data_IF_524968228920
#
_entry.id   IF_524968228920
#
_cell.length_a   1.000
_cell.length_b   1.000
_cell.length_c   1.000
_cell.angle_alpha   90.00
_cell.angle_beta   90.00
_cell.angle_gamma   90.00
#
_symmetry.space_group_name_H-M   'P 1'
#
loop_
_entity.id
_entity.type
_entity.pdbx_description
1 polymer ?
#
# COMPACT_ATOMS: atom_id res chain seq x y z
N UNK A 1 6.13 -16.45 0.29
CA UNK A 1 4.91 -15.64 0.30
C UNK A 1 5.92 -14.35 0.88
N UNK A 2 5.84 -12.89 -0.12
CA UNK A 2 6.78 -12.60 -0.21
C UNK A 2 6.69 -10.87 0.47
N UNK A 3 5.42 -10.12 1.05
CA UNK A 3 5.38 -9.50 1.57
C UNK A 3 5.15 -8.03 1.42
N UNK A 4 4.94 -8.40 -0.24
CA UNK A 4 5.20 -7.18 -1.13
C UNK A 4 3.77 -6.73 -1.92
N UNK A 5 3.97 -5.53 -2.10
CA UNK A 5 2.87 -4.43 -2.84
C UNK A 5 3.54 -4.30 -3.90
N UNK A 6 2.82 -4.00 -5.24
CA UNK A 6 3.16 -3.79 -7.03
C UNK A 6 1.95 -3.21 -6.89
N UNK A 7 2.45 -1.25 -7.66
CA UNK A 7 1.49 -0.67 -8.41
C UNK A 7 1.71 -0.83 -9.46
N UNK A 8 1.05 -1.28 -10.46
CA UNK A 8 0.83 -1.03 -12.23
C UNK A 8 -0.23 0.19 -12.50
N UNK A 9 0.50 0.15 -13.96
CA UNK A 9 -0.23 0.96 -15.07
C UNK A 9 -0.91 0.18 -15.55
N UNK A 10 -2.53 0.16 -15.65
CA UNK A 10 -3.11 -0.56 -16.65
C UNK A 10 -3.20 -0.51 -18.16
N UNK A 11 -2.81 1.46 -18.30
CA UNK A 11 -3.41 1.73 -19.55
C UNK A 11 -1.75 1.36 -20.47
N UNK A 12 -0.53 1.11 -19.84
CA UNK A 12 0.75 0.98 -20.16
C UNK A 12 1.29 -0.76 -20.32
N UNK A 13 0.17 -1.07 -18.92
CA UNK A 13 0.92 -2.81 -18.75
C UNK A 13 2.18 -2.78 -17.85
N UNK A 14 2.41 -2.10 -17.61
CA UNK A 14 3.81 -2.24 -16.89
C UNK A 14 3.64 -1.63 -15.46
N UNK A 15 4.28 -2.38 -14.42
CA UNK A 15 4.84 -1.73 -13.34
C UNK A 15 5.56 -0.35 -12.74
N UNK A 16 4.66 0.03 -12.30
CA UNK A 16 5.29 1.66 -11.83
C UNK A 16 6.69 1.56 -10.83
N UNK A 17 6.53 0.47 -9.96
CA UNK A 17 7.55 0.46 -9.10
C UNK A 17 8.29 -0.71 -8.89
N UNK A 18 9.31 -0.56 -8.23
CA UNK A 18 9.93 -2.15 -8.25
C UNK A 18 9.05 -2.42 -6.34
N UNK A 19 8.90 -3.43 -6.46
CA UNK A 19 8.13 -3.75 -5.53
C UNK A 19 8.24 -3.18 -4.06
N UNK A 20 7.52 -2.91 -3.44
CA UNK A 20 7.39 -2.33 -2.34
C UNK A 20 7.54 -3.67 -1.11
N UNK A 21 8.55 -3.76 -0.61
CA UNK A 21 9.17 -4.64 0.85
C UNK A 21 7.73 -4.12 2.01
N UNK A 22 7.10 -4.12 2.07
CA UNK A 22 6.62 -3.61 3.45
C UNK A 22 6.21 -4.43 4.72
N UNK A 23 5.61 -5.87 4.44
CA UNK A 23 4.99 -6.55 5.37
C UNK A 23 5.87 -8.01 6.11
N UNK A 24 7.36 -7.70 5.81
CA UNK A 24 8.34 -8.72 6.79
C UNK A 24 8.01 -9.91 6.24
N UNK A 25 8.34 -10.21 4.82
CA UNK A 25 8.13 -11.28 4.23
C UNK A 25 6.67 -12.29 4.69
N UNK A 26 5.53 -12.11 4.95
CA UNK A 26 4.41 -12.39 5.75
C UNK A 26 3.55 -11.70 4.19
N UNK A 27 2.49 -12.67 4.52
CA UNK A 27 0.80 -12.24 3.89
C UNK A 27 0.54 -11.14 3.68
N UNK A 28 0.00 -10.29 2.93
CA UNK A 28 -0.71 -8.94 2.78
C UNK A 28 -2.22 -9.57 2.33
N UNK A 29 -2.92 -9.47 3.27
CA UNK A 29 -4.67 -9.56 3.20
C UNK A 29 -5.36 -8.84 2.78
N UNK A 30 -4.94 -7.33 3.54
CA UNK A 30 -5.85 -5.96 2.66
C UNK A 30 -5.32 -4.65 2.22
N UNK A 31 -5.73 -4.72 1.06
CA UNK A 31 -5.17 -3.55 0.26
C UNK A 31 -6.39 -2.66 -0.06
N UNK A 32 -6.62 -1.21 0.81
CA UNK A 32 -7.72 -0.02 0.40
C UNK A 32 -7.04 1.09 -0.70
N UNK A 33 -7.32 1.81 -1.31
CA UNK A 33 -7.10 3.05 -1.83
C UNK A 33 -7.97 4.31 -1.43
N UNK A 34 -7.43 5.28 -0.95
CA UNK A 34 -8.20 6.53 -0.46
C UNK A 34 -8.98 7.01 -1.66
N UNK A 35 -9.93 7.71 -2.14
CA UNK A 35 -10.91 8.12 -2.90
C UNK A 35 -10.27 9.64 -3.57
N UNK A 36 -9.21 10.68 -2.96
CA UNK A 36 -8.38 11.58 -3.50
C UNK A 36 -7.21 11.89 -3.55
N UNK A 37 -6.70 11.13 -2.71
CA UNK A 37 -5.12 11.91 -2.41
C UNK A 37 -4.33 10.65 -2.72
N UNK A 38 -4.20 9.70 -3.44
CA UNK A 38 -3.41 8.60 -3.88
C UNK A 38 -2.90 7.98 -2.97
N UNK A 39 -3.14 7.51 -1.93
CA UNK A 39 -3.28 7.05 -0.22
C UNK A 39 -3.66 5.75 -0.68
N UNK A 40 -2.36 4.92 -0.75
CA UNK A 40 -2.82 2.79 -0.71
C UNK A 40 -2.52 2.66 1.02
N UNK A 41 -3.41 2.31 1.55
CA UNK A 41 -2.98 1.55 2.96
C UNK A 41 -2.97 -0.27 2.66
N UNK A 42 -2.15 -1.14 3.35
CA UNK A 42 -1.81 -2.25 3.05
C UNK A 42 -1.92 -3.10 4.73
N UNK A 43 -2.48 -4.14 4.69
CA UNK A 43 -3.02 -4.99 5.90
C UNK A 43 -2.15 -5.88 5.76
N UNK A 44 -1.40 -6.92 6.70
CA UNK A 44 -0.78 -8.46 6.56
C UNK A 44 -1.09 -9.20 8.17
N UNK A 45 -0.63 -10.27 7.94
CA UNK A 45 0.08 -11.27 8.88
C UNK A 45 1.17 -10.31 10.15
N UNK A 46 1.69 -9.56 9.79
CA UNK A 46 2.89 -9.31 10.80
C UNK A 46 1.89 -8.31 11.65
N UNK A 47 0.56 -7.93 11.90
CA UNK A 47 0.34 -7.01 12.46
C UNK A 47 0.06 -5.48 12.55
N UNK A 48 0.71 -5.25 11.04
CA UNK A 48 1.04 -3.72 10.24
C UNK A 48 0.01 -3.27 9.76
N UNK A 49 -0.61 -2.30 9.99
CA UNK A 49 -1.07 -1.43 8.54
C UNK A 49 -0.11 -0.09 7.92
N UNK A 50 0.46 -0.78 7.32
CA UNK A 50 1.12 0.52 6.88
C UNK A 50 0.74 1.55 5.52
N UNK A 51 1.22 2.79 5.86
CA UNK A 51 0.09 3.43 4.61
C UNK A 51 1.41 4.56 3.94
N UNK A 52 0.62 4.70 2.55
CA UNK A 52 1.99 4.92 1.16
C UNK A 52 1.73 5.89 0.59
N UNK A 53 1.71 6.84 0.47
CA UNK A 53 1.44 8.24 -0.70
C UNK A 53 1.91 7.87 -2.11
N UNK A 54 0.82 7.56 -3.39
CA UNK A 54 1.36 7.57 -4.28
C UNK A 54 0.89 8.38 -4.91
N UNK A 55 0.94 9.77 -4.14
CA UNK A 55 0.71 11.06 -5.43
C UNK A 55 1.65 10.91 -5.94
N UNK A 56 2.87 11.02 -6.52
CA UNK A 56 3.43 11.46 -6.97
C UNK A 56 3.52 10.51 -8.65
N UNK A 57 2.90 9.26 -8.29
CA UNK A 57 2.71 8.37 -9.62
C UNK A 57 1.91 8.61 -10.38
N UNK A 58 0.49 9.56 -10.07
CA UNK A 58 -0.24 9.46 -10.67
C UNK A 58 -0.05 10.99 -11.56
N UNK A 59 1.01 11.95 -11.08
CA UNK A 59 1.54 13.17 -11.58
C UNK A 59 2.94 13.07 -13.02
N UNK A 60 3.44 11.91 -12.81
CA UNK A 60 4.22 11.62 -13.83
C UNK A 60 3.87 10.71 -14.78
N UNK A 61 2.71 10.45 -14.75
CA UNK A 61 1.60 9.35 -15.93
C UNK A 61 1.20 10.69 -16.52
N UNK A 62 1.24 11.89 -17.07
CA UNK A 62 1.31 13.30 -17.92
C UNK A 62 2.48 13.37 -18.64
N UNK A 63 3.84 13.20 -17.86
CA UNK A 63 4.65 13.53 -18.73
C UNK A 63 6.20 13.06 -19.59
N UNK A 64 5.92 11.30 -18.72
CA UNK A 64 7.41 10.99 -19.28
C UNK A 64 6.37 9.51 -19.12
N UNK A 65 6.33 8.66 -20.38
CA UNK A 65 6.24 7.41 -20.49
C UNK A 65 7.27 6.42 -20.83
N UNK A 66 8.32 6.77 -19.92
CA UNK A 66 9.26 5.97 -20.11
C UNK A 66 10.27 5.64 -18.94
N UNK A 67 10.35 6.62 -17.99
CA UNK A 67 10.53 6.26 -16.48
C UNK A 67 10.20 5.36 -15.22
N UNK A 68 10.75 4.30 -15.28
CA UNK A 68 10.54 3.39 -14.26
C UNK A 68 10.84 4.63 -12.72
N UNK A 69 9.58 4.72 -12.05
CA UNK A 69 9.49 5.34 -10.74
C UNK A 69 10.18 4.50 -9.91
N UNK A 70 11.82 4.55 -9.93
CA UNK A 70 12.52 4.31 -8.96
C UNK A 70 12.39 4.56 -7.77
N UNK A 71 11.34 4.89 -7.08
CA UNK A 71 11.48 5.17 -6.07
C UNK A 71 11.30 4.26 -4.60
N UNK A 72 12.76 4.41 -3.64
CA UNK A 72 12.63 3.72 -2.69
C UNK A 72 11.32 3.62 -1.49
N UNK A 73 10.82 2.48 -0.97
CA UNK A 73 10.05 2.24 -0.29
C UNK A 73 9.83 3.21 0.54
N UNK A 74 10.84 4.33 0.76
CA UNK A 74 11.09 4.97 2.36
C UNK A 74 10.41 6.64 1.57
N UNK A 75 10.30 6.32 0.27
CA UNK A 75 9.99 7.86 -0.17
C UNK A 75 8.61 8.06 -0.21
N UNK A 76 7.75 6.61 -0.37
CA UNK A 76 6.44 6.34 -0.32
C UNK A 76 5.86 6.15 0.58
N UNK A 77 6.43 5.71 1.56
CA UNK A 77 5.62 5.19 3.10
C UNK A 77 5.28 6.40 3.78
N UNK A 78 4.35 6.84 3.96
CA UNK A 78 3.98 7.78 4.96
C UNK A 78 3.70 7.48 6.53
N UNK A 79 3.84 6.19 6.72
CA UNK A 79 3.81 5.42 8.38
C UNK A 79 3.46 3.80 8.16
N UNK A 80 3.45 3.58 10.09
CA UNK A 80 3.31 1.99 9.74
C UNK A 80 2.48 2.01 11.28
N UNK A 81 1.49 1.52 11.26
CA UNK A 81 0.52 1.05 12.49
C UNK A 81 0.22 0.06 12.99
N UNK A 82 1.01 -0.46 14.23
CA UNK A 82 1.10 -1.79 14.23
C UNK A 82 -0.27 -1.70 15.20
N UNK A 83 -1.15 -3.10 15.40
CA UNK A 83 -2.36 -3.69 15.70
C UNK A 83 -2.31 -4.46 17.29
N UNK A 84 -1.23 -4.40 17.70
CA UNK A 84 -0.97 -5.32 19.22
C UNK A 84 -1.17 -6.60 18.86
N UNK A 85 -0.37 -7.27 18.09
CA UNK A 85 -0.96 -9.15 17.85
C UNK A 85 -2.50 -9.39 17.30
N UNK A 86 -2.65 -8.46 16.53
CA UNK A 86 -3.73 -8.93 15.83
C UNK A 86 -3.63 -8.64 13.80
N UNK A 87 -3.99 -9.77 13.72
CA UNK A 87 -3.57 -9.92 11.49
C UNK A 87 -4.74 -9.27 10.99
N UNK A 88 -4.43 -8.34 10.19
CA UNK A 88 -5.08 -7.27 10.00
C UNK A 88 -5.68 -8.21 8.40
N UNK A 89 -7.00 -8.45 8.19
CA UNK A 89 -7.67 -9.42 7.33
C UNK A 89 -8.25 -8.27 6.03
N UNK A 90 -8.62 -7.31 6.85
CA UNK A 90 -9.30 -5.90 5.90
C UNK A 90 -9.55 -4.78 6.22
N UNK A 91 -9.22 -4.19 5.10
CA UNK A 91 -9.08 -2.96 4.94
C UNK A 91 -10.45 -2.24 4.34
N UNK A 92 -10.89 -0.50 4.33
CA UNK A 92 -11.67 -0.50 3.97
C UNK A 92 -12.00 1.78 4.05
N UNK A 93 -11.21 2.20 3.16
CA UNK A 93 -11.81 3.71 3.26
C UNK A 93 -13.02 4.31 3.17
N UNK A 94 -13.60 4.93 4.08
CA UNK A 94 -14.66 5.64 4.68
C UNK A 94 -14.49 6.84 3.09
N UNK A 95 -15.77 7.50 2.33
CA UNK A 95 -15.61 8.93 1.88
C UNK A 95 -15.33 10.25 2.94
N UNK A 96 -15.13 10.06 4.34
CA UNK A 96 -14.74 10.57 4.66
C UNK A 96 -13.03 10.95 5.55
N UNK A 97 -12.15 9.87 4.45
CA UNK A 97 -10.77 9.50 4.94
C UNK A 97 -10.79 8.94 6.17
N UNK A 98 -11.63 7.97 7.07
CA UNK A 98 -11.02 7.07 8.06
C UNK A 98 -11.03 6.09 7.91
N UNK A 99 -9.94 5.32 7.67
CA UNK A 99 -9.69 3.98 7.32
C UNK A 99 -10.29 3.20 8.81
N UNK A 100 -10.18 1.93 7.81
CA UNK A 100 -11.35 1.14 8.95
C UNK A 100 -10.57 -0.42 8.78
N UNK A 101 -9.91 -1.04 9.85
CA UNK A 101 -9.27 -2.18 9.87
C UNK A 101 -9.74 -3.13 10.50
N UNK A 102 -9.88 -4.47 10.04
CA UNK A 102 -10.69 -5.87 10.75
C UNK A 102 -9.79 -6.92 10.81
N UNK A 103 -9.71 -7.90 11.71
CA UNK A 103 -8.57 -8.71 12.07
C UNK A 103 -9.12 -9.67 13.00
N UNK A 104 -8.96 -10.74 13.46
CA UNK A 104 -8.88 -11.66 14.50
C UNK A 104 -7.62 -11.77 15.34
N UNK A 105 -8.25 -11.91 16.20
CA UNK A 105 -7.28 -11.24 17.22
C UNK A 105 -7.17 -12.82 17.93
N UNK A 106 -5.64 -13.61 17.47
CA UNK A 106 -5.20 -15.05 17.95
C UNK A 106 -4.77 -14.70 19.32
N UNK A 107 -4.65 -15.57 20.71
CA UNK A 107 -4.16 -14.77 21.70
C UNK A 107 -3.40 -16.58 21.89
#
# INVERSE_FOLDING_TARGET
VDGKVIVFDIGQGQALTDSFAVHNDQPVYGLAFSRGNGILASGGADDKIAVHNLSNFASEMETIAHSKISSKPSDVSLGDYYTKSTSVLHLSFTRRNLLLGAGNFDQ
#
